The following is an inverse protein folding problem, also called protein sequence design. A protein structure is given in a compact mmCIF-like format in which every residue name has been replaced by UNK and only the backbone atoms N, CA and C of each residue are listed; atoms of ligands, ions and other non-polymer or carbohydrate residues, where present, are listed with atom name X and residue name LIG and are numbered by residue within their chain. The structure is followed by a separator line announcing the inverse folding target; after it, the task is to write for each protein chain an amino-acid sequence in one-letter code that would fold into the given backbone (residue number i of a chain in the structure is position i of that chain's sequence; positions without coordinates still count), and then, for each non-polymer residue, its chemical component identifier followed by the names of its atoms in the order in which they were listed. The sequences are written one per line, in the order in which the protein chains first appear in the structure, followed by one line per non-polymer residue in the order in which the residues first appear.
data_IF_027384278518
#
_entry.id   IF_027384278518
#
_cell.length_a   1.000
_cell.length_b   1.000
_cell.length_c   1.000
_cell.angle_alpha   90.00
_cell.angle_beta   90.00
_cell.angle_gamma   90.00
#
_symmetry.space_group_name_H-M   'P 1'
#
loop_
_entity.id
_entity.type
_entity.pdbx_description
1 polymer ?
#
# COMPACT_ATOMS: atom_id res chain seq x y z
N UNK A 1 3.64 3.88 -22.56
CA UNK A 1 2.92 4.73 -21.86
C UNK A 1 2.82 4.05 -20.45
N UNK A 2 3.29 5.16 -19.02
CA UNK A 2 2.91 4.54 -17.90
C UNK A 2 1.73 5.39 -17.50
N UNK A 3 0.70 4.79 -16.56
CA UNK A 3 -0.03 5.54 -15.90
C UNK A 3 -0.70 5.24 -14.62
N UNK A 4 -1.54 6.09 -13.93
CA UNK A 4 -1.44 5.89 -13.00
C UNK A 4 -2.12 4.46 -12.68
N UNK A 5 -2.05 4.15 -11.36
CA UNK A 5 -2.32 3.00 -10.52
C UNK A 5 -3.84 3.02 -10.33
N UNK A 6 -4.48 2.73 -11.73
CA UNK A 6 -6.27 2.50 -11.42
C UNK A 6 -6.65 1.35 -11.66
N UNK A 7 -6.27 0.42 -10.73
CA UNK A 7 -6.71 -1.33 -10.82
C UNK A 7 -8.14 -1.09 -10.33
N UNK A 8 -9.01 -0.53 -9.80
CA UNK A 8 -10.17 -0.12 -9.27
C UNK A 8 -11.18 0.78 -10.15
N UNK A 9 -10.91 1.65 -11.07
CA UNK A 9 -11.41 2.53 -11.59
C UNK A 9 -11.60 2.13 -13.17
N UNK A 10 -10.51 1.07 -13.67
CA UNK A 10 -10.53 1.02 -14.93
C UNK A 10 -11.57 -0.26 -15.44
N UNK A 11 -11.98 -0.80 -14.66
CA UNK A 11 -13.07 -2.36 -14.76
C UNK A 11 -12.18 -3.38 -15.26
N UNK A 12 -10.79 -3.19 -15.48
CA UNK A 12 -10.20 -4.76 -15.81
C UNK A 12 -10.32 -5.51 -14.94
N UNK A 13 -10.63 -6.57 -15.16
CA UNK A 13 -10.59 -7.81 -13.83
C UNK A 13 -9.38 -8.22 -13.68
N UNK A 14 -8.24 -8.27 -14.83
CA UNK A 14 -6.70 -8.69 -14.94
C UNK A 14 -6.44 -7.88 -14.33
N UNK A 15 -6.76 -6.84 -13.65
CA UNK A 15 -5.45 -5.81 -13.15
C UNK A 15 -5.76 -6.50 -11.73
N UNK A 16 -6.41 -7.20 -11.47
CA UNK A 16 -6.73 -7.01 -9.55
C UNK A 16 -6.52 -8.39 -9.85
N UNK A 17 -5.65 -9.63 -10.30
CA UNK A 17 -5.32 -10.66 -10.08
C UNK A 17 -4.24 -10.60 -9.22
N UNK A 18 -4.38 -11.62 -8.53
CA UNK A 18 -2.87 -12.05 -7.69
C UNK A 18 -1.23 -11.71 -7.85
N UNK A 19 -1.35 -12.39 -9.77
CA UNK A 19 -0.03 -12.20 -10.20
C UNK A 19 0.15 -10.84 -9.98
N UNK A 20 -0.39 -10.09 -10.26
CA UNK A 20 -0.49 -8.24 -10.55
C UNK A 20 0.25 -7.55 -9.20
N UNK A 21 -1.39 -7.94 -8.84
CA UNK A 21 -0.91 -7.42 -7.14
C UNK A 21 0.02 -7.63 -6.55
N UNK A 22 0.56 -8.94 -6.33
CA UNK A 22 2.02 -8.94 -6.12
C UNK A 22 2.95 -8.83 -6.50
N UNK A 23 3.40 -8.98 -7.87
CA UNK A 23 4.69 -8.06 -8.64
C UNK A 23 4.59 -6.58 -8.03
N UNK A 24 3.06 -5.65 -8.00
CA UNK A 24 3.21 -4.68 -7.78
C UNK A 24 3.64 -4.14 -6.83
N UNK A 25 3.33 -5.00 -5.61
CA UNK A 25 3.77 -4.67 -4.08
C UNK A 25 5.32 -5.06 -4.22
N UNK A 26 5.82 -5.90 -4.47
CA UNK A 26 7.45 -6.64 -4.19
C UNK A 26 7.69 -4.88 -5.28
N UNK A 27 7.21 -4.50 -6.61
CA UNK A 27 8.16 -3.38 -7.55
C UNK A 27 8.02 -2.69 -5.98
N UNK A 28 7.20 -2.00 -5.57
CA UNK A 28 7.15 -1.01 -4.72
C UNK A 28 8.05 -1.03 -3.47
N UNK A 29 8.44 -2.52 -2.76
CA UNK A 29 8.98 -2.65 -1.73
C UNK A 29 10.33 -2.31 -2.37
N UNK A 30 11.06 -2.98 -3.30
CA UNK A 30 11.79 -2.97 -3.86
C UNK A 30 12.51 -1.55 -4.25
N UNK A 31 11.63 -0.53 -4.51
CA UNK A 31 11.90 0.88 -4.71
C UNK A 31 12.32 1.50 -3.41
N UNK A 32 11.31 1.10 -2.85
CA UNK A 32 11.69 1.37 -1.21
C UNK A 32 12.97 0.90 -0.35
N UNK A 33 13.23 -0.46 -0.86
CA UNK A 33 14.93 -0.46 -0.58
C UNK A 33 15.74 0.33 -0.91
N UNK A 34 15.76 0.48 -2.45
CA UNK A 34 16.77 1.52 -2.69
C UNK A 34 16.73 2.92 -2.14
N UNK A 35 15.49 3.80 -1.66
CA UNK A 35 15.54 4.53 -1.00
C UNK A 35 16.34 4.43 0.03
N UNK A 36 15.73 4.08 1.43
CA UNK A 36 16.45 3.74 2.40
C UNK A 36 17.40 2.79 2.84
N UNK A 37 18.32 2.23 1.69
CA UNK A 37 19.35 1.19 1.98
C UNK A 37 20.23 1.56 0.96
N UNK A 38 20.12 1.43 -0.65
CA UNK A 38 20.31 1.40 -1.35
C UNK A 38 21.08 2.66 -1.94
N UNK A 39 21.36 4.01 -1.50
CA UNK A 39 21.67 5.38 -1.80
C UNK A 39 22.84 5.44 -0.48
N UNK A 40 23.30 6.23 -0.86
CA UNK A 40 24.67 6.81 -0.12
C UNK A 40 24.17 7.43 1.23
N UNK A 41 23.10 8.66 0.82
CA UNK A 41 22.44 9.24 1.74
C UNK A 41 21.35 8.69 1.93
N UNK A 42 21.01 7.84 2.87
CA UNK A 42 18.93 7.04 2.63
C UNK A 42 18.06 8.43 2.16
N UNK A 43 16.90 8.13 1.95
CA UNK A 43 15.68 8.76 2.02
C UNK A 43 14.30 8.55 2.17
N UNK A 44 13.58 9.62 2.30
CA UNK A 44 12.36 9.07 2.53
C UNK A 44 11.20 9.35 1.67
N UNK A 45 10.45 8.60 1.18
CA UNK A 45 9.62 9.31 0.00
C UNK A 45 8.52 9.89 0.27
N UNK A 46 8.39 9.77 1.69
CA UNK A 46 7.39 10.68 2.47
C UNK A 46 5.98 10.86 2.23
N UNK A 47 5.14 10.61 0.42
CA UNK A 47 4.35 10.99 -0.21
C UNK A 47 4.02 9.33 -0.57
N UNK A 48 4.15 8.52 -0.30
CA UNK A 48 3.68 6.93 -0.77
C UNK A 48 2.11 6.82 -0.57
N UNK A 49 1.93 6.56 -1.63
CA UNK A 49 0.47 6.17 -2.05
C UNK A 49 0.01 5.03 -2.95
N UNK A 50 -1.16 4.89 -3.53
CA UNK A 50 -1.53 3.91 -4.05
C UNK A 50 -1.37 5.31 -5.63
N UNK A 51 -2.19 6.48 -5.75
CA UNK A 51 -2.46 7.41 -6.46
C UNK A 51 -1.03 8.03 -7.08
N UNK A 52 0.02 7.55 -6.40
CA UNK A 52 1.45 8.00 -6.59
C UNK A 52 2.34 7.09 -7.34
N UNK A 53 1.52 5.67 -7.17
CA UNK A 53 2.04 4.17 -8.12
C UNK A 53 1.89 4.28 -9.60
N UNK A 54 2.81 4.66 -10.36
CA UNK A 54 2.38 4.33 -11.94
C UNK A 54 2.56 3.41 -12.56
N UNK A 55 1.93 2.57 -13.21
CA UNK A 55 2.33 1.17 -14.08
C UNK A 55 2.49 1.38 -15.80
N UNK A 56 3.14 0.59 -15.83
CA UNK A 56 3.71 0.11 -17.38
C UNK A 56 2.70 -0.61 -18.17
N UNK A 57 2.83 -1.19 -18.98
CA UNK A 57 1.79 -2.16 -19.78
C UNK A 57 1.96 -3.34 -19.25
N UNK A 58 3.18 -3.58 -19.01
CA UNK A 58 3.70 -4.99 -18.48
C UNK A 58 2.69 -4.87 -16.67
N UNK A 59 2.83 -3.82 -16.49
CA UNK A 59 1.82 -3.52 -14.83
C UNK A 59 3.47 -3.88 -13.75
N UNK A 60 4.14 -2.82 -14.53
CA UNK A 60 5.73 -3.19 -13.52
C UNK A 60 4.84 -1.69 -12.82
N UNK A 61 5.65 -1.86 -11.84
CA UNK A 61 5.18 -0.40 -10.67
C UNK A 61 6.35 0.65 -11.09
N UNK A 62 6.34 1.96 -11.17
CA UNK A 62 6.96 3.00 -10.96
C UNK A 62 6.16 3.97 -9.75
N UNK A 63 7.22 4.96 -9.38
CA UNK A 63 6.81 5.51 -7.90
C UNK A 63 7.24 7.21 -8.30
N UNK A 64 6.13 7.55 -8.19
CA UNK A 64 6.57 9.09 -8.67
C UNK A 64 6.39 10.17 -7.16
N UNK A 65 6.71 11.12 -7.38
CA UNK A 65 6.45 12.22 -6.38
C UNK A 65 7.64 12.52 -5.43
N UNK A 66 8.27 11.02 -5.12
CA UNK A 66 9.73 11.06 -4.11
C UNK A 66 10.22 12.91 -4.26
N UNK A 67 10.87 13.24 -3.55
CA UNK A 67 11.31 14.36 -2.99
C UNK A 67 10.53 15.44 -3.54
N UNK A 68 9.58 15.55 -3.96
CA UNK A 68 8.37 16.52 -3.92
C UNK A 68 8.25 17.46 -2.90
N UNK A 69 8.58 17.20 -1.35
CA UNK A 69 8.36 17.16 -0.12
C UNK A 69 9.28 18.46 0.04
N UNK A 70 10.73 18.14 -0.65
CA UNK A 70 11.85 19.29 -0.77
C UNK A 70 12.08 20.53 -1.66
N UNK A 71 10.85 20.63 -2.52
CA UNK A 71 10.29 21.72 -3.44
C UNK A 71 9.24 22.82 -2.85
N UNK A 72 8.61 22.27 -1.58
CA UNK A 72 7.40 23.00 -1.17
C UNK A 72 8.42 23.88 -0.11
N UNK A 73 7.69 25.15 0.28
CA UNK A 73 7.63 25.62 1.40
C UNK A 73 6.66 25.56 2.32
N UNK A 74 7.15 25.42 3.81
CA UNK A 74 6.70 25.22 4.67
C UNK A 74 5.29 24.83 4.95
N UNK A 75 4.16 25.98 4.53
CA UNK A 75 2.92 26.08 4.21
C UNK A 75 2.19 24.74 3.16
N UNK A 76 3.07 24.87 1.59
CA UNK A 76 2.26 23.62 1.06
C UNK A 76 3.06 22.38 1.67
N UNK A 77 3.75 22.16 2.01
CA UNK A 77 4.46 20.65 2.76
C UNK A 77 3.21 20.40 4.00
N UNK A 78 2.69 21.78 4.22
CA UNK A 78 1.38 21.41 5.67
C UNK A 78 0.37 20.91 4.95
N UNK A 79 -0.19 21.60 4.21
CA UNK A 79 -1.48 21.34 3.34
C UNK A 79 -1.40 20.23 2.55
N UNK A 80 -0.08 19.32 1.90
CA UNK A 80 0.38 18.28 1.69
C UNK A 80 0.03 16.64 2.55
N UNK A 81 0.66 17.22 3.83
CA UNK A 81 0.30 16.06 4.83
C UNK A 81 -1.42 16.16 5.96
N UNK A 82 -2.02 17.04 5.62
CA UNK A 82 -3.24 17.36 6.02
C UNK A 82 -4.28 16.45 4.99
N UNK A 83 -3.61 16.69 3.68
CA UNK A 83 -4.95 16.21 1.92
C UNK A 83 -4.18 14.24 2.83
N UNK A 84 -2.87 13.92 2.54
CA UNK A 84 -2.49 13.00 2.80
C UNK A 84 -3.26 12.35 4.16
N UNK A 85 -3.77 12.71 5.42
CA UNK A 85 -4.17 12.79 6.73
C UNK A 85 -5.94 12.08 6.23
N UNK A 86 -6.18 13.22 5.60
CA UNK A 86 -7.76 13.71 5.07
C UNK A 86 -7.96 11.79 4.15
N UNK A 87 -6.88 11.86 3.34
CA UNK A 87 -7.01 10.11 2.78
C UNK A 87 -6.56 9.01 3.47
N UNK A 88 -6.30 9.24 4.69
CA UNK A 88 -5.68 8.11 5.24
C UNK A 88 -4.62 7.30 4.79
N UNK A 89 -3.94 7.77 3.80
CA UNK A 89 -2.82 7.07 3.56
C UNK A 89 -1.24 7.32 4.55
N UNK A 90 -1.65 8.13 5.55
CA UNK A 90 -0.52 8.74 6.15
C UNK A 90 -0.46 8.11 7.54
N UNK A 91 0.66 7.81 8.20
CA UNK A 91 1.20 7.60 8.78
C UNK A 91 0.98 8.37 10.23
N UNK A 92 0.48 8.00 11.76
CA UNK A 92 -0.41 8.87 12.71
C UNK A 92 1.06 9.77 13.06
N UNK A 93 1.86 9.67 13.57
CA UNK A 93 3.10 10.05 13.80
C UNK A 93 4.09 11.27 13.61
N UNK A 94 3.18 11.04 11.56
CA UNK A 94 3.97 11.95 10.95
C UNK A 94 3.15 12.95 10.98
N UNK A 95 2.77 14.13 11.85
CA UNK A 95 2.60 15.52 11.91
C UNK A 95 3.22 16.41 11.44
N UNK A 96 4.29 16.27 11.29
CA UNK A 96 5.01 17.98 10.80
C UNK A 96 6.24 17.15 9.77
N UNK A 97 6.51 17.61 8.82
CA UNK A 97 7.77 17.26 7.75
C UNK A 97 8.82 16.67 8.51
N UNK A 98 9.22 16.97 8.93
CA UNK A 98 10.43 16.46 9.94
C UNK A 98 10.39 14.55 10.54
N UNK A 99 8.90 15.10 10.96
CA UNK A 99 8.66 13.42 11.79
C UNK A 99 8.58 12.34 11.02
N UNK A 100 9.18 12.58 9.53
CA UNK A 100 8.90 11.45 8.81
C UNK A 100 10.30 10.65 9.13
N UNK A 101 10.32 8.98 8.69
CA UNK A 101 11.07 8.08 8.78
C UNK A 101 10.95 7.29 8.02
N UNK A 102 11.51 6.05 7.78
CA UNK A 102 11.15 4.61 7.55
C UNK A 102 10.20 4.09 7.55
N UNK A 103 9.90 4.15 8.71
CA UNK A 103 8.58 4.03 9.67
C UNK A 103 7.61 4.62 8.83
N UNK A 104 7.26 5.20 8.23
CA UNK A 104 6.46 6.30 8.19
C UNK A 104 6.10 6.01 6.70
N UNK A 105 7.38 5.73 6.07
CA UNK A 105 6.82 4.80 4.55
C UNK A 105 6.10 3.68 4.43
N UNK A 106 6.70 2.95 5.74
CA UNK A 106 6.67 1.49 5.84
C UNK A 106 4.85 1.44 6.00
N UNK A 107 4.23 2.42 6.98
CA UNK A 107 2.97 2.71 6.65
C UNK A 107 2.11 2.85 5.85
N UNK A 108 2.67 3.57 5.16
CA UNK A 108 2.34 3.92 3.76
C UNK A 108 1.95 3.22 3.23
N UNK A 109 2.95 2.40 3.00
CA UNK A 109 3.44 0.63 1.89
C UNK A 109 1.88 0.09 2.53
N UNK A 110 2.28 -0.27 3.83
CA UNK A 110 0.69 -1.31 4.56
C UNK A 110 -0.25 -0.89 3.96
N UNK A 111 -0.65 0.77 3.69
CA UNK A 111 -2.00 1.01 3.43
C UNK A 111 -2.33 0.80 2.22
N UNK A 112 -1.19 0.89 1.51
CA UNK A 112 -1.19 0.90 0.04
C UNK A 112 -1.75 -0.81 -0.53
N UNK A 113 -0.63 -1.10 -0.19
CA UNK A 113 -1.27 -2.81 -0.21
C UNK A 113 -2.76 -3.12 0.51
N UNK A 114 -3.00 -2.79 1.14
CA UNK A 114 -4.60 -3.07 1.91
C UNK A 114 -5.62 -2.47 1.00
N UNK A 115 -5.30 -1.35 0.09
CA UNK A 115 -5.71 -0.65 -0.68
C UNK A 115 -5.90 -1.52 -1.86
N UNK A 116 -4.32 -1.79 -2.81
CA UNK A 116 -4.21 -3.36 -3.84
C UNK A 116 -4.96 -4.70 -3.21
N UNK A 117 -5.15 -5.09 -2.06
CA UNK A 117 -5.44 -6.42 -2.29
C UNK A 117 -7.05 -6.33 -2.14
N UNK A 118 -7.61 -5.10 -1.32
CA UNK A 118 -9.32 -5.22 -1.26
C UNK A 118 -10.42 -4.28 -2.24
N UNK A 119 -9.25 -3.34 -2.91
CA UNK A 119 -9.87 -2.52 -3.62
C UNK A 119 -10.68 -1.47 -3.10
N UNK A 120 -10.13 -1.12 -1.24
CA UNK A 120 -11.06 -0.11 -1.17
C UNK A 120 -10.34 1.26 -0.66
N UNK A 121 -10.78 2.42 -0.65
CA UNK A 121 -10.03 3.45 -0.25
C UNK A 121 -9.90 3.66 1.17
N UNK A 122 -9.12 4.02 1.34
CA UNK A 122 -8.44 4.39 2.99
C UNK A 122 -9.19 4.74 4.18
N UNK A 123 -10.34 5.96 3.37
CA UNK A 123 -10.91 7.03 3.91
C UNK A 123 -12.16 6.81 3.12
N UNK A 124 -13.29 7.15 4.21
CA UNK A 124 -14.76 7.08 3.38
C UNK A 124 -14.61 8.45 2.59
N UNK A 125 -15.49 8.28 1.37
CA UNK A 125 -15.31 9.71 0.25
C UNK A 125 -16.24 10.03 0.69
N UNK A 126 -17.22 9.73 1.42
CA UNK A 126 -18.82 10.60 1.71
C UNK A 126 -19.08 10.13 3.55
N UNK A 127 -18.40 12.04 3.47
CA UNK A 127 -18.50 12.21 4.93
C UNK A 127 -19.82 12.44 5.88
N UNK A 128 -20.59 12.02 4.67
CA UNK A 128 -22.53 12.18 5.70
C UNK A 128 -22.74 10.45 5.94
N UNK A 129 -21.91 9.62 5.87
CA UNK A 129 -22.66 8.12 5.94
C UNK A 129 -22.49 8.35 7.90
N UNK A 130 -21.66 8.82 8.78
CA UNK A 130 -22.01 9.12 9.91
C UNK A 130 -20.50 8.20 10.66
N UNK A 131 -19.99 7.40 9.92
CA UNK A 131 -19.05 6.22 10.37
C UNK A 131 -18.18 7.04 10.23
N UNK A 132 -17.49 6.95 10.92
CA UNK A 132 -15.78 7.58 10.65
C UNK A 132 -14.86 5.91 10.17
N UNK A 133 -15.01 5.65 8.86
CA UNK A 133 -14.41 4.45 8.03
C UNK A 133 -12.73 4.91 7.80
N UNK A 134 -12.33 3.96 8.49
CA UNK A 134 -10.53 3.90 8.17
C UNK A 134 -10.29 2.46 7.92
N UNK A 135 -9.76 1.89 6.75
CA UNK A 135 -9.01 0.85 6.10
C UNK A 135 -8.63 -0.24 7.45
N UNK A 136 -7.73 0.26 8.06
CA UNK A 136 -6.96 -0.59 9.12
C UNK A 136 -8.17 -0.79 10.46
N UNK A 137 -9.01 -0.38 10.37
CA UNK A 137 -9.79 -0.43 11.58
C UNK A 137 -11.12 -1.10 11.01
N UNK A 138 -11.38 -0.88 10.04
CA UNK A 138 -12.37 -1.89 9.28
C UNK A 138 -12.20 -3.04 8.94
N UNK A 139 -10.87 -3.54 8.81
CA UNK A 139 -9.91 -4.91 8.05
C UNK A 139 -9.94 -5.53 9.54
N UNK A 140 -9.45 -5.04 10.69
CA UNK A 140 -9.27 -5.35 11.84
C UNK A 140 -10.40 -5.74 12.83
N UNK A 141 -11.63 -5.38 12.26
CA UNK A 141 -13.30 -5.34 12.65
C UNK A 141 -13.53 -6.35 12.14
N UNK A 142 -13.43 -7.03 10.62
CA UNK A 142 -13.49 -7.78 9.86
C UNK A 142 -13.00 -9.19 10.26
N UNK A 143 -11.75 -9.24 10.40
CA UNK A 143 -11.18 -10.12 11.26
C UNK A 143 -11.67 -10.96 12.73
N UNK A 144 -11.79 -9.84 13.15
CA UNK A 144 -12.75 -10.30 14.80
C UNK A 144 -14.01 -10.75 14.12
N UNK A 145 -14.91 -10.37 13.56
CA UNK A 145 -16.26 -10.81 13.50
C UNK A 145 -16.37 -12.00 12.11
N UNK A 146 -15.22 -12.81 11.74
CA UNK A 146 -14.65 -13.56 10.86
C UNK A 146 -15.22 -13.27 9.44
N UNK A 147 -15.57 -12.17 9.09
CA UNK A 147 -15.80 -12.05 7.44
C UNK A 147 -14.44 -11.70 6.71
N UNK A 148 -13.99 -12.81 6.83
CA UNK A 148 -12.88 -13.38 5.57
C UNK A 148 -12.96 -12.33 4.21
N UNK A 149 -14.19 -12.82 3.32
CA UNK A 149 -14.67 -12.30 2.03
C UNK A 149 -14.64 -10.70 2.51
N UNK A 150 -14.24 -9.64 3.18
CA UNK A 150 -14.32 -8.14 3.51
C UNK A 150 -12.73 -7.88 3.07
N UNK A 151 -11.83 -8.85 3.31
CA UNK A 151 -10.36 -8.43 3.48
C UNK A 151 -9.59 -8.27 2.18
N UNK A 152 -10.20 -8.96 1.25
CA UNK A 152 -9.73 -8.73 -0.36
C UNK A 152 -11.13 -8.99 -0.99
N UNK A 153 -10.66 -8.20 -2.34
CA UNK A 153 -11.59 -8.41 -3.34
C UNK A 153 -12.10 -9.59 -4.35
N UNK A 154 -12.77 -9.79 -5.04
CA UNK A 154 -13.35 -11.86 -5.06
C UNK A 154 -12.46 -11.71 -6.65
N UNK A 155 -12.14 -10.62 -7.20
CA UNK A 155 -11.05 -11.03 -8.56
C UNK A 155 -9.67 -11.42 -8.32
N UNK A 156 -9.10 -11.35 -6.97
CA UNK A 156 -8.24 -11.70 -6.87
C UNK A 156 -7.45 -13.00 -6.45
N UNK A 157 -8.60 -14.17 -6.03
CA UNK A 157 -8.27 -15.81 -6.25
C UNK A 157 -9.27 -16.16 -7.77
N UNK A 158 -9.25 -15.75 -8.57
CA UNK A 158 -9.87 -15.91 -9.91
C UNK A 158 -8.86 -16.05 -10.87
N UNK A 159 -8.39 -17.47 -10.84
CA UNK A 159 -6.93 -17.78 -11.67
C UNK A 159 -7.95 -18.24 -13.36
N UNK A 160 -7.35 -18.01 -14.32
CA UNK A 160 -7.17 -18.02 -16.08
C UNK A 160 -6.59 -19.31 -15.74
N UNK A 161 -7.42 -20.49 -15.79
CA UNK A 161 -6.98 -22.29 -16.45
C UNK A 161 -5.61 -22.48 -17.16
N UNK A 162 -5.16 -21.39 -17.99
CA UNK A 162 -3.63 -21.00 -18.64
C UNK A 162 -2.37 -20.38 -18.00
N UNK A 163 -2.35 -19.78 -16.86
CA UNK A 163 -0.90 -19.49 -16.18
C UNK A 163 -0.47 -20.82 -15.58
N UNK A 164 0.51 -21.29 -16.18
CA UNK A 164 1.62 -22.42 -15.57
C UNK A 164 2.41 -22.14 -14.22
N UNK A 165 1.70 -21.25 -13.57
CA UNK A 165 2.47 -20.44 -11.81
C UNK A 165 1.66 -21.53 -11.32
N UNK A 166 1.38 -21.93 -9.83
CA UNK A 166 0.42 -22.54 -8.94
C UNK A 166 -0.65 -21.61 -8.75
N UNK A 167 -1.80 -22.53 -8.75
CA UNK A 167 -2.37 -21.63 -8.23
C UNK A 167 -2.65 -20.52 -6.91
N UNK A 168 -2.88 -19.64 -6.31
CA UNK A 168 -3.06 -18.49 -5.58
C UNK A 168 -3.74 -19.87 -4.68
N UNK A 169 -3.51 -19.46 -3.53
CA UNK A 169 -4.25 -19.82 -2.08
C UNK A 169 -5.27 -19.01 -1.26
N UNK A 170 -6.26 -19.19 -0.58
CA UNK A 170 -6.80 -18.11 0.55
C UNK A 170 -5.29 -18.12 1.48
N UNK A 171 -5.32 -18.96 1.95
CA UNK A 171 -4.01 -18.92 2.83
C UNK A 171 -2.75 -17.75 2.59
N UNK A 172 -2.09 -17.67 1.19
CA UNK A 172 -1.18 -17.00 0.74
C UNK A 172 -1.60 -15.29 0.74
N UNK A 173 -2.91 -15.02 0.35
CA UNK A 173 -3.59 -14.08 0.15
C UNK A 173 -4.04 -13.44 1.90
N UNK A 174 -3.86 -14.53 2.86
CA UNK A 174 -4.57 -13.60 4.37
C UNK A 174 -2.99 -13.68 4.55
N UNK A 175 -1.86 -14.31 4.47
CA UNK A 175 -0.93 -14.16 5.09
C UNK A 175 -0.22 -12.94 4.27
N UNK A 176 -0.45 -12.46 3.26
CA UNK A 176 -0.40 -10.77 2.73
C UNK A 176 -0.91 -10.36 3.41
N UNK A 177 -2.25 -10.26 3.55
CA UNK A 177 -3.16 -9.36 4.43
C UNK A 177 -2.61 -9.45 6.16
N UNK A 178 -2.01 -10.20 6.36
CA UNK A 178 -1.66 -10.33 8.32
C UNK A 178 -0.66 -9.58 7.82
N UNK A 179 0.11 -9.55 6.99
CA UNK A 179 1.70 -9.10 6.83
C UNK A 179 1.25 -7.20 6.93
N UNK A 180 0.38 -6.98 5.46
CA UNK A 180 0.13 -5.91 5.33
C UNK A 180 -0.50 -4.88 6.81
N UNK A 181 -1.64 -5.66 7.49
CA UNK A 181 -1.66 -5.23 8.93
C UNK A 181 -1.26 -4.55 9.36
N UNK A 182 0.07 -5.52 9.91
CA UNK A 182 0.78 -5.68 10.93
C UNK A 182 1.60 -4.30 10.31
N UNK A 183 2.15 -3.46 9.61
CA UNK A 183 2.55 -2.59 9.16
C UNK A 183 1.85 -1.14 9.20
N UNK A 184 0.36 -1.67 9.56
CA UNK A 184 -0.21 -0.35 9.87
C UNK A 184 0.29 0.15 11.27
N UNK A 185 0.46 -0.64 11.79
CA UNK A 185 0.69 -0.19 13.32
C UNK A 185 0.57 0.92 13.66
N UNK A 186 -0.14 1.32 14.91
CA UNK A 186 0.34 2.81 15.49
C UNK A 186 1.93 3.05 15.75
N UNK A 187 2.00 2.45 16.32
CA UNK A 187 3.53 2.31 16.95
C UNK A 187 4.50 2.02 15.87
N UNK A 188 5.08 3.12 15.73
CA UNK A 188 6.20 2.69 14.73
C UNK A 188 7.38 1.99 14.87
N UNK A 189 8.00 1.51 15.82
CA UNK A 189 8.76 0.88 16.80
C UNK A 189 8.21 -0.73 16.45
N UNK A 190 6.96 -1.07 16.21
CA UNK A 190 6.79 -2.67 15.77
C UNK A 190 6.89 -2.70 14.37
N UNK A 191 7.16 -1.69 13.36
CA UNK A 191 6.75 -1.43 11.94
C UNK A 191 8.57 -2.11 11.26
N UNK A 192 8.37 -3.16 10.38
CA UNK A 192 9.97 -3.79 10.06
C UNK A 192 10.59 -2.34 9.33
N UNK A 193 11.51 -3.15 9.32
CA UNK A 193 12.34 -2.29 8.28
C UNK A 193 12.50 -2.53 6.71
N UNK A 194 12.58 -1.90 5.63
CA UNK A 194 12.14 -2.28 4.22
C UNK A 194 13.17 -3.36 3.89
N UNK A 195 14.07 -4.04 4.24
CA UNK A 195 14.79 -5.56 3.92
C UNK A 195 13.65 -6.28 4.92
N UNK A 196 13.30 -6.51 5.81
CA UNK A 196 12.49 -7.79 6.40
C UNK A 196 10.96 -7.28 5.50
N UNK A 197 10.26 -6.39 5.37
CA UNK A 197 9.31 -6.34 4.28
C UNK A 197 9.51 -7.05 3.22
N UNK A 198 10.62 -6.85 2.29
CA UNK A 198 10.86 -7.51 1.27
C UNK A 198 11.03 -9.02 1.09
N UNK A 199 12.09 -9.34 2.33
CA UNK A 199 11.75 -10.52 2.69
C UNK A 199 10.81 -11.75 2.82
N UNK A 200 9.69 -10.60 3.67
CA UNK A 200 8.57 -11.29 4.20
C UNK A 200 7.55 -11.61 3.05
N UNK A 201 7.64 -10.62 2.29
CA UNK A 201 7.01 -10.64 0.82
C UNK A 201 7.53 -11.38 -0.37
N UNK A 202 9.01 -11.75 -0.26
CA UNK A 202 9.38 -13.15 -1.34
C UNK A 202 8.78 -14.43 -0.88
N UNK A 203 8.70 -14.46 0.62
CA UNK A 203 8.44 -15.57 1.24
C UNK A 203 6.84 -15.75 0.96
N UNK A 204 6.08 -15.21 0.60
CA UNK A 204 4.65 -15.32 0.44
C UNK A 204 4.42 -15.91 -1.20
N UNK A 205 5.39 -15.75 -2.09
CA UNK A 205 5.57 -15.79 -3.50
C UNK A 205 6.34 -17.42 -3.80
N UNK A 206 6.96 -17.66 -3.07
CA UNK A 206 7.72 -19.22 -2.89
C UNK A 206 6.34 -20.23 -2.72
#
# INVERSE_FOLDING_TARGET
MVKQCSLWADGSAETRKWTIIYRISIGIAKVLDHLHTGLQKPAIHWNLKLKNILLDPNHQPYISDYGLYLLLNPTAGQEMLESSAADGSKAPELVKMKDASEQTDIYSLGITLLQLLSGKEPMNENPNSGDDFHLPTFMRNAVLDRRITDLYHPDVLVSNNSDSESPVTEERVLKFFQLAMSWCSPSPSLRPNIRQVLWKLEKIGR
#
